data_IF_396429184564
#
_entry.id   IF_396429184564
#
_cell.length_a   1.000
_cell.length_b   1.000
_cell.length_c   1.000
_cell.angle_alpha   90.00
_cell.angle_beta   90.00
_cell.angle_gamma   90.00
#
_symmetry.space_group_name_H-M   'P 1'
#
loop_
_entity.id
_entity.type
_entity.pdbx_description
1 polymer ?
#
# COMPACT_ATOMS: atom_id res chain seq x y z
N UNK A 1 -19.52 -0.74 1.73
CA UNK A 1 -19.46 -1.52 2.48
C UNK A 1 -18.94 -2.46 1.89
N UNK A 2 -17.24 -2.61 1.49
CA UNK A 2 -16.75 -3.96 0.87
C UNK A 2 -15.95 -4.84 1.69
N UNK A 3 -16.80 -6.39 1.13
CA UNK A 3 -16.99 -7.49 2.30
C UNK A 3 -15.15 -8.26 1.91
N UNK A 4 -14.62 -8.12 2.27
CA UNK A 4 -13.34 -8.97 2.67
C UNK A 4 -12.83 -9.78 2.98
N UNK A 5 -14.09 -10.57 3.45
CA UNK A 5 -14.32 -12.46 3.21
C UNK A 5 -13.89 -13.38 2.26
N UNK A 6 -14.14 -12.71 0.62
CA UNK A 6 -13.93 -13.37 -0.43
C UNK A 6 -12.49 -13.00 -1.06
N UNK A 7 -11.56 -11.86 -0.35
CA UNK A 7 -10.43 -11.58 -1.20
C UNK A 7 -9.27 -12.13 -0.30
N UNK A 8 -9.35 -12.70 1.07
CA UNK A 8 -8.12 -12.97 1.93
C UNK A 8 -7.48 -14.20 1.77
N UNK A 9 -8.63 -15.08 0.43
CA UNK A 9 -7.35 -16.57 0.20
C UNK A 9 -6.88 -15.90 -1.35
N UNK A 10 -6.07 -14.71 -1.57
CA UNK A 10 -5.98 -14.05 -2.53
C UNK A 10 -5.26 -13.07 -2.57
N UNK A 11 -4.16 -13.00 -1.25
CA UNK A 11 -3.37 -11.18 -1.45
C UNK A 11 -3.90 -10.62 -3.34
N UNK A 12 -4.27 -9.45 -3.09
CA UNK A 12 -3.73 -8.87 -4.75
C UNK A 12 -2.68 -8.80 -5.32
N UNK A 13 -2.93 -9.90 -6.00
CA UNK A 13 -1.69 -10.11 -6.96
C UNK A 13 -1.44 -9.14 -7.83
N UNK A 14 -2.51 -8.58 -8.19
CA UNK A 14 -2.66 -7.32 -8.45
C UNK A 14 -3.41 -6.04 -8.34
N UNK A 15 -2.40 -5.00 -8.53
CA UNK A 15 -3.49 -3.70 -8.18
C UNK A 15 -3.14 -2.71 -8.98
N UNK A 16 -3.75 -1.62 -9.24
CA UNK A 16 -3.37 -0.30 -9.49
C UNK A 16 -3.99 0.72 -9.34
N UNK A 17 -3.74 1.90 -8.57
CA UNK A 17 -4.04 3.34 -8.64
C UNK A 17 -3.58 4.75 -8.91
N UNK A 18 -4.33 5.71 -9.13
CA UNK A 18 -3.86 6.91 -9.40
C UNK A 18 -3.48 7.94 -8.31
N UNK A 19 -2.74 8.46 -7.78
CA UNK A 19 -2.79 9.19 -6.90
C UNK A 19 -2.05 10.53 -6.78
N UNK A 20 -2.25 11.50 -6.38
CA UNK A 20 -1.95 12.75 -6.69
C UNK A 20 -1.27 13.62 -4.86
N UNK A 21 -0.01 13.81 -4.83
CA UNK A 21 -0.25 14.65 -3.58
C UNK A 21 -0.05 15.87 -3.45
N UNK A 22 -0.76 16.32 -2.52
CA UNK A 22 -1.35 18.22 -2.55
C UNK A 22 -0.30 18.64 -1.70
N UNK A 23 0.26 18.71 -0.94
CA UNK A 23 1.52 19.37 -0.25
C UNK A 23 2.69 18.27 -0.07
N UNK A 24 3.77 19.10 0.09
CA UNK A 24 4.69 18.01 0.55
C UNK A 24 4.54 16.89 1.38
N UNK A 25 4.65 15.72 1.40
CA UNK A 25 4.72 15.14 2.32
C UNK A 25 6.28 14.06 2.65
N UNK A 26 6.85 14.03 4.30
CA UNK A 26 7.87 13.19 4.16
C UNK A 26 7.39 11.28 4.62
N UNK A 27 6.27 11.52 5.78
CA UNK A 27 5.93 10.16 5.58
C UNK A 27 4.32 10.21 5.88
N UNK A 28 3.96 9.35 5.69
CA UNK A 28 2.59 9.52 5.53
C UNK A 28 1.62 7.44 4.67
N UNK A 29 0.43 6.82 5.64
CA UNK A 29 0.32 6.21 5.31
C UNK A 29 -1.48 6.05 3.96
N UNK A 30 -0.81 5.68 2.70
CA UNK A 30 -1.93 5.61 1.31
C UNK A 30 -2.88 4.67 1.77
N UNK A 31 -2.87 3.57 1.70
CA UNK A 31 -3.61 2.06 1.75
C UNK A 31 -2.86 1.36 2.41
N UNK A 32 -3.89 1.00 3.74
CA UNK A 32 -4.24 -0.25 4.43
C UNK A 32 -5.02 -1.34 4.17
N UNK A 33 -5.10 -2.53 3.58
CA UNK A 33 -5.83 -3.51 3.47
C UNK A 33 -5.25 -4.32 4.53
N UNK A 34 -6.15 -5.38 5.12
CA UNK A 34 -5.88 -6.30 6.13
C UNK A 34 -7.40 -6.50 6.65
N UNK A 35 -7.28 -8.09 7.26
CA UNK A 35 -8.73 -8.30 7.49
C UNK A 35 -8.78 -9.25 8.67
N UNK A 36 -9.00 -8.87 9.93
CA UNK A 36 -8.33 -9.37 11.39
C UNK A 36 -9.43 -11.10 11.39
N UNK A 37 -8.93 -11.61 11.12
CA UNK A 37 -9.47 -12.84 11.40
C UNK A 37 -8.43 -13.46 12.54
N UNK A 38 -9.53 -14.65 13.57
CA UNK A 38 -8.62 -15.10 14.89
C UNK A 38 -8.25 -16.66 14.15
N UNK A 39 -7.04 -16.62 14.59
CA UNK A 39 -5.94 -16.28 15.32
C UNK A 39 -5.57 -15.01 14.44
N UNK A 40 -4.59 -13.92 14.70
CA UNK A 40 -4.05 -13.02 14.95
C UNK A 40 -2.52 -13.07 13.66
N UNK A 41 -2.47 -14.49 14.34
CA UNK A 41 -0.50 -14.71 13.44
C UNK A 41 -1.02 -14.65 12.01
N UNK A 42 -1.97 -15.71 11.48
CA UNK A 42 -2.47 -15.71 9.92
C UNK A 42 -2.91 -14.46 9.38
N UNK A 43 -2.97 -13.31 10.34
CA UNK A 43 -3.23 -12.08 8.95
C UNK A 43 -2.50 -11.17 8.02
N UNK A 44 -3.23 -11.71 6.72
CA UNK A 44 -2.59 -10.64 5.63
C UNK A 44 -2.56 -9.64 5.47
N UNK A 45 -1.48 -8.76 5.63
CA UNK A 45 -2.16 -7.24 5.12
C UNK A 45 -1.08 -6.59 4.30
N UNK A 46 -1.38 -6.26 3.26
CA UNK A 46 -0.81 -4.78 2.36
C UNK A 46 -0.82 -3.49 2.92
N UNK A 47 0.09 -2.68 3.49
CA UNK A 47 0.28 -1.28 3.26
C UNK A 47 1.46 -0.53 2.08
N UNK A 48 0.63 0.72 2.04
CA UNK A 48 1.49 1.27 1.03
C UNK A 48 1.53 2.66 1.44
N UNK A 49 2.73 2.89 1.93
CA UNK A 49 3.22 3.80 2.52
C UNK A 49 3.96 4.96 1.82
N UNK A 50 4.43 6.31 2.08
CA UNK A 50 5.14 7.15 2.17
C UNK A 50 5.97 7.32 3.21
N UNK A 51 7.46 6.73 3.03
CA UNK A 51 8.61 7.12 3.55
C UNK A 51 9.36 7.16 3.36
N UNK A 52 9.88 8.93 3.81
CA UNK A 52 11.21 10.11 3.79
C UNK A 52 10.98 10.34 1.88
N UNK A 53 9.24 10.79 1.70
CA UNK A 53 9.00 10.99 0.44
C UNK A 53 8.97 9.90 -0.52
N UNK A 54 9.21 8.65 -0.54
CA UNK A 54 9.00 7.69 -1.26
C UNK A 54 8.07 6.58 -1.44
N UNK A 55 7.93 5.81 -2.19
CA UNK A 55 6.88 5.12 -1.66
C UNK A 55 7.11 3.84 -1.07
N UNK A 56 6.71 3.22 -0.66
CA UNK A 56 6.91 1.51 -0.04
C UNK A 56 5.62 1.34 0.51
N UNK A 57 6.13 -0.33 -0.33
CA UNK A 57 5.18 -1.42 -0.12
C UNK A 57 5.35 -1.99 1.30
N UNK A 58 4.09 -2.56 1.80
CA UNK A 58 4.51 -3.58 2.78
C UNK A 58 3.34 -4.91 2.72
N UNK A 59 4.35 -5.99 2.56
CA UNK A 59 3.66 -7.23 2.57
C UNK A 59 3.91 -8.16 3.63
N UNK A 60 3.15 -7.98 4.55
CA UNK A 60 3.28 -9.32 5.80
C UNK A 60 4.73 -9.13 6.39
N UNK A 61 5.70 -9.86 6.02
CA UNK A 61 6.76 -10.38 5.65
C UNK A 61 8.15 -9.80 5.34
N UNK A 62 7.74 -9.09 4.14
CA UNK A 62 8.27 -8.72 3.09
C UNK A 62 8.44 -7.04 3.14
N UNK A 63 8.91 -6.02 3.13
CA UNK A 63 9.07 -4.36 2.43
C UNK A 63 9.94 -4.27 1.16
N UNK A 64 9.29 -3.43 0.81
CA UNK A 64 9.45 -3.34 -0.96
C UNK A 64 9.66 -1.66 -1.02
N UNK A 65 10.77 -1.29 -1.03
CA UNK A 65 10.81 0.09 -1.73
C UNK A 65 10.44 0.07 -3.16
N UNK A 66 9.52 0.68 -3.05
CA UNK A 66 8.90 1.07 -4.72
C UNK A 66 9.83 1.14 -5.19
N UNK A 67 10.17 2.25 -5.65
CA UNK A 67 11.17 3.48 -6.51
C UNK A 67 12.42 3.84 -5.53
N UNK A 68 12.98 4.52 -6.50
CA UNK A 68 14.33 5.29 -5.50
C UNK A 68 13.89 6.98 -6.14
N UNK A 69 12.53 7.09 -6.28
CA UNK A 69 12.02 8.17 -6.81
C UNK A 69 11.25 8.76 -5.47
N UNK A 70 11.60 10.06 -5.34
CA UNK A 70 11.54 11.03 -4.51
C UNK A 70 9.88 11.62 -5.23
N UNK A 71 8.82 11.48 -4.17
CA UNK A 71 7.75 12.14 -4.84
C UNK A 71 7.08 13.11 -4.43
N UNK A 72 7.17 14.09 -5.15
CA UNK A 72 7.10 15.66 -5.41
C UNK A 72 5.11 15.99 -5.18
N UNK A 73 4.71 17.43 -4.87
CA UNK A 73 3.59 17.99 -4.96
C UNK A 73 3.10 18.24 -5.90
N UNK A 74 1.80 18.14 -6.18
CA UNK A 74 0.92 18.65 -7.60
C UNK A 74 1.42 17.69 -8.55
N UNK A 75 2.32 16.09 -8.03
CA UNK A 75 2.52 15.53 -9.53
C UNK A 75 1.25 13.97 -9.25
N UNK A 76 0.99 13.97 -10.39
CA UNK A 76 0.19 12.25 -10.42
C UNK A 76 1.04 11.24 -10.62
N UNK A 77 0.87 10.37 -9.69
CA UNK A 77 1.59 9.11 -9.80
C UNK A 77 0.56 7.91 -10.21
N UNK A 78 0.82 6.97 -10.98
CA UNK A 78 0.35 5.60 -11.26
C UNK A 78 1.18 4.61 -10.88
N UNK A 79 0.48 3.98 -9.56
CA UNK A 79 1.37 2.76 -8.93
C UNK A 79 0.34 1.42 -9.28
N UNK A 80 1.16 0.99 -10.08
CA UNK A 80 1.18 -0.47 -10.42
C UNK A 80 1.85 -1.59 -9.75
N UNK A 81 1.14 -2.98 -9.33
CA UNK A 81 2.13 -4.14 -8.55
C UNK A 81 1.16 -5.27 -9.40
N UNK A 82 2.11 -6.52 -9.98
CA UNK A 82 1.77 -7.22 -10.58
C UNK A 82 2.36 -8.78 -10.22
#
# INVERSE_FOLDING_TARGET
>A
VFDGRTFANRAPTRFSFDFAIRSPIIDGLILLYGRNITPINDFFWTAIEIYQSRLRFHFRDTILDATNTVLNASTWYHVEYQ
#
